data_IF_433378230157
#
_entry.id   IF_433378230157
#
_cell.length_a   1.000
_cell.length_b   1.000
_cell.length_c   1.000
_cell.angle_alpha   90.00
_cell.angle_beta   90.00
_cell.angle_gamma   90.00
#
_symmetry.space_group_name_H-M   'P 1'
#
loop_
_entity.id
_entity.type
_entity.pdbx_description
1 polymer ?
#
# COMPACT_ATOMS: atom_id res chain seq x y z
N UNK A 1 -14.50 6.50 8.39
CA UNK A 1 -14.48 7.44 8.91
C UNK A 1 -15.33 8.69 8.35
N UNK A 2 -15.98 8.67 7.46
CA UNK A 2 -17.11 9.68 6.97
C UNK A 2 -16.00 10.96 5.79
N UNK A 3 -14.75 10.44 5.98
CA UNK A 3 -14.12 11.46 5.28
C UNK A 3 -14.54 11.40 3.50
N UNK A 4 -14.11 12.78 2.80
CA UNK A 4 -15.39 12.23 1.16
C UNK A 4 -13.80 11.44 0.60
N UNK A 5 -13.95 10.23 -0.10
CA UNK A 5 -13.43 9.15 -1.01
C UNK A 5 -12.84 9.70 -1.79
N UNK A 6 -12.38 10.93 -2.26
CA UNK A 6 -11.55 11.82 -3.09
C UNK A 6 -10.67 12.89 -2.26
N UNK A 7 -10.81 13.08 -1.29
CA UNK A 7 -9.77 13.26 -0.60
C UNK A 7 -9.20 12.49 0.24
N UNK A 8 -9.64 10.96 0.33
CA UNK A 8 -9.07 9.93 0.84
C UNK A 8 -8.22 9.25 0.12
N UNK A 9 -8.39 9.34 -1.18
CA UNK A 9 -7.43 8.79 -2.14
C UNK A 9 -6.24 9.44 -1.91
N UNK A 10 -6.19 11.13 -2.13
CA UNK A 10 -5.23 12.11 -2.18
C UNK A 10 -4.57 11.93 -0.92
N UNK A 11 -4.63 12.37 0.03
CA UNK A 11 -4.03 12.14 1.10
C UNK A 11 -3.25 10.70 1.78
N UNK A 12 -3.97 9.41 1.03
CA UNK A 12 -3.43 8.13 1.32
C UNK A 12 -2.76 7.50 0.66
N UNK A 13 -3.03 8.07 -0.45
CA UNK A 13 -2.37 7.21 -1.63
C UNK A 13 -1.86 8.02 -2.38
N UNK A 14 -2.40 9.01 -3.22
CA UNK A 14 -1.36 9.97 -4.29
C UNK A 14 -0.33 10.78 -3.40
N UNK A 15 -0.41 11.14 -2.12
CA UNK A 15 0.58 11.45 -1.67
C UNK A 15 1.59 10.82 -1.24
N UNK A 16 1.79 9.44 -1.29
CA UNK A 16 2.86 8.61 -1.38
C UNK A 16 3.75 8.87 -2.27
N UNK A 17 3.29 9.24 -3.31
CA UNK A 17 4.60 9.71 -4.59
C UNK A 17 5.26 10.49 -4.18
N UNK A 18 4.87 12.07 -3.44
CA UNK A 18 5.84 12.76 -2.67
C UNK A 18 6.52 12.35 -1.99
N UNK A 19 6.32 11.53 -0.76
CA UNK A 19 6.69 10.89 0.19
C UNK A 19 8.07 9.81 -0.42
N UNK A 20 7.49 9.31 -1.04
CA UNK A 20 8.84 8.24 -1.68
C UNK A 20 9.53 8.84 -2.21
N UNK A 21 9.29 10.07 -3.03
CA UNK A 21 10.60 10.99 -3.80
C UNK A 21 11.35 11.16 -2.87
N UNK A 22 10.64 12.24 -2.15
CA UNK A 22 11.22 12.56 -0.83
C UNK A 22 12.40 12.19 0.10
N UNK A 23 12.24 10.60 0.46
CA UNK A 23 12.95 9.43 1.15
C UNK A 23 14.02 8.66 -0.19
N UNK A 24 13.68 8.90 -1.39
CA UNK A 24 14.25 8.37 -2.55
C UNK A 24 15.28 9.29 -2.72
N UNK A 25 15.44 10.71 -2.80
CA UNK A 25 16.20 11.79 -2.65
C UNK A 25 17.47 11.97 -1.82
N UNK A 26 16.18 12.08 -0.47
CA UNK A 26 17.40 12.96 0.80
C UNK A 26 17.15 11.37 2.04
N UNK A 27 16.44 10.28 1.72
CA UNK A 27 16.47 9.88 3.04
C UNK A 27 15.42 10.31 3.92
N UNK A 28 15.04 9.65 4.96
CA UNK A 28 13.79 9.78 6.07
C UNK A 28 13.59 10.72 6.66
N UNK A 29 15.21 10.95 7.09
CA UNK A 29 15.54 12.55 7.67
C UNK A 29 15.00 13.78 6.82
N UNK A 30 15.64 13.87 5.76
CA UNK A 30 15.00 14.80 4.78
C UNK A 30 13.56 14.42 4.33
N UNK A 31 13.08 13.43 4.54
CA UNK A 31 11.56 13.14 4.35
C UNK A 31 10.90 14.24 5.26
N UNK A 32 11.05 13.75 6.23
CA UNK A 32 10.20 13.97 7.90
C UNK A 32 10.86 15.82 8.12
N UNK A 33 11.72 16.35 7.63
CA UNK A 33 12.30 17.40 7.54
C UNK A 33 11.30 18.55 6.31
N UNK A 34 10.82 18.20 5.49
CA UNK A 34 10.19 18.53 4.10
C UNK A 34 8.95 18.02 4.29
N UNK A 35 7.99 17.71 5.91
CA UNK A 35 6.96 17.32 5.74
C UNK A 35 6.45 18.74 7.03
N UNK A 36 4.62 18.69 7.41
CA UNK A 36 4.58 19.45 8.21
C UNK A 36 5.40 18.50 9.86
N UNK A 37 5.52 19.47 11.07
CA UNK A 37 5.78 18.85 12.33
C UNK A 37 4.63 18.27 12.76
N UNK A 38 3.43 18.28 12.28
CA UNK A 38 2.23 17.66 13.12
C UNK A 38 2.69 16.22 12.45
N UNK A 39 2.52 16.09 11.40
CA UNK A 39 2.71 14.82 10.16
C UNK A 39 4.02 13.88 10.84
N UNK A 40 5.28 14.44 10.84
CA UNK A 40 6.46 13.82 11.64
C UNK A 40 6.31 13.52 12.89
N UNK A 41 5.60 14.72 14.07
CA UNK A 41 4.80 14.00 14.80
C UNK A 41 4.26 13.14 15.20
N UNK A 42 3.41 12.88 14.28
CA UNK A 42 2.27 11.36 13.84
C UNK A 42 2.58 10.33 13.98
N UNK A 43 3.99 10.10 12.34
CA UNK A 43 4.86 9.32 12.58
C UNK A 43 5.60 8.68 13.55
N UNK A 44 5.95 9.70 14.11
CA UNK A 44 6.99 9.37 15.37
C UNK A 44 6.39 8.79 16.52
N UNK A 45 4.93 8.58 16.98
CA UNK A 45 4.14 9.02 18.17
C UNK A 45 3.68 7.79 17.55
N UNK A 46 2.68 7.93 16.61
CA UNK A 46 1.51 7.08 16.28
C UNK A 46 1.68 5.67 15.30
N UNK A 47 2.67 5.33 14.95
CA UNK A 47 3.36 4.48 13.84
C UNK A 47 4.03 3.72 14.72
N UNK A 48 4.39 3.69 15.78
CA UNK A 48 4.79 2.33 16.79
C UNK A 48 3.37 1.80 17.36
N UNK A 49 2.04 2.97 17.32
CA UNK A 49 1.11 2.06 17.93
C UNK A 49 0.78 1.04 17.08
N UNK A 50 0.62 1.10 15.52
CA UNK A 50 0.47 0.07 14.45
C UNK A 50 1.48 -0.82 14.83
N UNK A 51 2.67 -0.53 14.25
CA UNK A 51 4.11 -1.05 13.97
C UNK A 51 4.27 -1.43 15.15
N UNK A 52 3.76 -2.91 15.82
CA UNK A 52 4.46 -3.22 17.16
C UNK A 52 5.67 -4.66 17.11
N UNK A 53 5.48 -4.79 18.09
CA UNK A 53 6.71 -6.36 17.89
C UNK A 53 5.59 -7.65 17.92
N UNK A 54 4.22 -7.17 17.75
CA UNK A 54 3.49 -8.49 17.33
C UNK A 54 3.51 -8.74 16.21
N UNK A 55 3.59 -7.23 15.20
CA UNK A 55 3.56 -6.97 13.75
C UNK A 55 5.51 -7.60 13.33
N UNK A 56 6.03 -7.10 13.82
CA UNK A 56 7.57 -7.71 13.77
C UNK A 56 7.33 -9.24 13.57
N UNK A 57 6.79 -9.73 14.81
CA UNK A 57 6.78 -11.35 15.20
C UNK A 57 5.65 -12.42 13.85
N UNK A 58 5.09 -11.45 13.18
CA UNK A 58 4.15 -12.20 11.88
C UNK A 58 5.05 -11.88 10.82
N UNK A 59 5.96 -10.60 10.80
CA UNK A 59 6.50 -11.12 9.69
C UNK A 59 7.63 -11.44 9.63
N UNK A 60 8.33 -12.01 11.01
CA UNK A 60 9.08 -12.71 10.80
C UNK A 60 8.90 -14.41 10.17
N UNK A 61 7.51 -14.85 10.85
CA UNK A 61 6.76 -15.65 10.60
C UNK A 61 6.86 -16.00 9.01
N UNK A 62 6.11 -14.86 8.40
CA UNK A 62 5.78 -14.74 6.84
C UNK A 62 7.15 -15.38 6.33
N UNK A 63 8.71 -14.82 7.01
CA UNK A 63 9.60 -15.01 6.06
C UNK A 63 10.14 -16.61 6.26
N UNK A 64 9.84 -16.65 7.16
CA UNK A 64 10.10 -18.19 7.70
C UNK A 64 9.29 -19.11 6.76
N UNK A 65 8.11 -18.98 6.71
CA UNK A 65 7.16 -19.86 5.76
C UNK A 65 7.49 -19.45 4.19
N UNK A 66 8.23 -18.43 3.97
CA UNK A 66 8.84 -18.20 2.29
C UNK A 66 10.04 -19.39 2.47
N UNK A 67 10.99 -18.91 3.02
CA UNK A 67 12.30 -19.68 3.48
C UNK A 67 12.07 -21.45 3.33
N UNK A 68 10.99 -21.36 4.25
CA UNK A 68 10.85 -23.32 4.46
C UNK A 68 9.63 -23.76 3.05
N UNK A 69 9.60 -22.83 1.98
CA UNK A 69 8.87 -23.10 0.79
C UNK A 69 7.39 -23.45 1.20
N UNK A 70 6.48 -23.11 2.32
CA UNK A 70 5.20 -22.99 2.60
C UNK A 70 4.55 -22.49 1.59
N UNK A 71 4.90 -20.92 1.42
CA UNK A 71 4.52 -20.05 -0.08
C UNK A 71 4.17 -20.41 -1.06
N UNK A 72 5.43 -20.76 -1.63
CA UNK A 72 5.75 -21.73 -3.19
C UNK A 72 4.89 -22.82 -3.41
N UNK A 73 4.12 -23.81 -2.29
CA UNK A 73 3.91 -24.85 -2.19
C UNK A 73 2.46 -24.53 -2.11
N UNK A 74 1.72 -23.92 -1.40
CA UNK A 74 0.59 -22.63 -1.59
C UNK A 74 0.41 -22.33 -3.13
N UNK A 75 1.10 -21.36 -3.73
CA UNK A 75 0.79 -20.96 -4.93
C UNK A 75 0.97 -22.10 -6.28
N UNK A 76 1.83 -23.20 -5.99
CA UNK A 76 1.74 -24.30 -6.88
C UNK A 76 0.29 -24.68 -6.81
N UNK A 77 0.05 -25.13 -5.36
CA UNK A 77 -1.16 -25.74 -5.78
C UNK A 77 -2.40 -24.97 -6.13
N UNK A 78 -2.69 -23.50 -5.73
CA UNK A 78 -2.81 -22.71 -6.31
C UNK A 78 -3.18 -22.94 -8.19
N UNK A 79 -2.28 -22.53 -8.53
CA UNK A 79 -2.21 -22.74 -9.93
C UNK A 79 -2.16 -23.97 -10.60
N UNK A 80 -1.96 -24.86 -10.18
CA UNK A 80 -2.57 -26.37 -10.49
C UNK A 80 -4.24 -26.29 -10.74
N UNK A 81 -4.61 -26.13 -10.03
CA UNK A 81 -6.66 -26.16 -9.53
C UNK A 81 -6.78 -24.75 -10.45
N UNK A 82 -6.31 -23.59 -11.16
CA UNK A 82 -6.84 -22.71 -11.78
C UNK A 82 -7.17 -21.49 -11.00
N UNK A 83 -6.47 -21.24 -10.03
CA UNK A 83 -6.42 -19.72 -9.57
C UNK A 83 -7.51 -19.48 -9.16
N UNK A 84 -8.67 -20.30 -7.97
CA UNK A 84 -9.87 -20.08 -7.35
C UNK A 84 -9.64 -18.65 -6.37
N UNK A 85 -8.80 -18.76 -5.75
CA UNK A 85 -8.73 -17.67 -4.49
C UNK A 85 -8.07 -16.55 -5.53
N UNK A 86 -7.01 -16.43 -6.00
CA UNK A 86 -6.04 -15.77 -6.09
C UNK A 86 -7.26 -15.13 -7.10
N UNK A 87 -8.07 -15.38 -8.18
CA UNK A 87 -8.89 -14.96 -8.91
C UNK A 87 -10.16 -14.05 -7.74
N UNK A 88 -10.78 -15.25 -7.26
CA UNK A 88 -11.32 -14.06 -6.22
C UNK A 88 -11.27 -12.82 -5.81
N UNK A 89 -9.86 -13.06 -4.71
CA UNK A 89 -9.23 -11.52 -4.69
C UNK A 89 -8.97 -10.87 -5.52
N UNK A 90 -8.62 -11.31 -6.42
CA UNK A 90 -8.29 -10.22 -7.64
C UNK A 90 -9.60 -9.33 -8.02
N UNK A 91 -10.77 -10.19 -8.55
CA UNK A 91 -12.23 -9.71 -8.79
C UNK A 91 -12.46 -8.28 -7.09
N UNK A 92 -12.05 -8.69 -5.96
CA UNK A 92 -13.07 -8.23 -4.97
C UNK A 92 -12.22 -6.66 -5.15
N UNK A 93 -10.68 -6.89 -5.13
CA UNK A 93 -10.07 -5.74 -4.83
C UNK A 93 -9.90 -4.75 -6.56
N UNK A 94 -10.50 -5.45 -7.25
CA UNK A 94 -10.56 -4.88 -8.95
C UNK A 94 -12.22 -4.17 -8.39
N UNK A 95 -12.96 -4.06 -7.90
CA UNK A 95 -14.57 -3.75 -7.74
C UNK A 95 -14.75 -3.00 -6.27
N UNK A 96 -13.44 -2.86 -5.67
CA UNK A 96 -13.37 -1.57 -4.73
C UNK A 96 -13.41 -0.66 -4.75
N UNK A 97 -13.95 0.57 -4.11
CA UNK A 97 -14.00 1.87 -4.27
C UNK A 97 -12.84 2.84 -4.63
N UNK A 98 -11.87 2.29 -3.89
CA UNK A 98 -10.58 2.73 -4.00
C UNK A 98 -10.16 3.20 -5.70
N UNK A 99 -10.38 1.88 -6.63
CA UNK A 99 -10.42 1.82 -7.94
C UNK A 99 -10.93 2.68 -8.84
N UNK A 100 -12.57 2.39 -8.51
CA UNK A 100 -13.23 4.05 -9.06
C UNK A 100 -13.03 5.27 -8.77
N UNK A 101 -12.73 5.78 -7.91
CA UNK A 101 -12.37 7.05 -7.32
C UNK A 101 -10.98 7.12 -8.16
N UNK A 102 -9.90 6.48 -7.79
CA UNK A 102 -8.89 6.82 -8.29
C UNK A 102 -9.01 6.48 -10.22
N UNK A 103 -9.73 5.62 -10.51
CA UNK A 103 -9.98 6.27 -12.06
C UNK A 103 -9.93 7.39 -12.63
N UNK A 104 -11.15 7.90 -11.97
CA UNK A 104 -11.52 9.69 -12.18
C UNK A 104 -10.99 10.40 -11.75
N UNK A 105 -10.38 10.48 -10.42
CA UNK A 105 -8.88 11.60 -10.43
C UNK A 105 -8.00 11.36 -10.88
N UNK A 106 -7.33 10.54 -11.30
CA UNK A 106 -6.34 10.04 -12.87
C UNK A 106 -6.89 10.61 -14.46
N UNK A 107 -7.91 10.42 -14.43
CA UNK A 107 -8.81 10.64 -15.24
C UNK A 107 -8.72 12.57 -15.81
N UNK A 108 -8.50 12.99 -14.22
CA UNK A 108 -8.91 14.50 -14.72
C UNK A 108 -6.82 15.24 -14.14
N UNK A 109 -6.10 13.81 -14.27
CA UNK A 109 -4.41 15.12 -14.18
C UNK A 109 -4.02 14.31 -16.21
N UNK A 110 -3.55 15.89 -16.61
CA UNK A 110 -3.19 15.57 -17.87
C UNK A 110 -2.28 15.30 -18.44
N UNK A 111 -1.11 15.23 -17.18
CA UNK A 111 0.36 14.83 -17.43
C UNK A 111 0.48 13.48 -16.54
N UNK A 112 -0.50 12.55 -16.36
CA UNK A 112 -0.70 11.07 -15.97
C UNK A 112 -0.46 10.26 -17.56
N UNK A 113 0.24 9.51 -17.94
CA UNK A 113 -0.19 8.80 -19.25
C UNK A 113 -0.92 8.03 -18.75
N UNK A 114 -1.77 6.87 -19.61
CA UNK A 114 -2.99 6.26 -18.88
C UNK A 114 -2.53 5.30 -19.30
N UNK A 115 -1.91 4.27 -18.25
CA UNK A 115 -1.87 2.85 -18.48
C UNK A 115 -3.07 1.64 -18.30
N UNK A 116 -3.78 1.12 -19.58
CA UNK A 116 -4.72 0.68 -19.17
C UNK A 116 -4.24 -0.90 -19.24
N UNK A 117 -4.41 -1.84 -18.19
CA UNK A 117 -4.34 -2.93 -17.69
C UNK A 117 -5.28 -4.03 -18.61
#
# INVERSE_FOLDING_TARGET
AGYQPEIAYFECLHEMKLIVDLIYEGGISTMRYSISDTAEYGDLTRGKRIITEATREEMRKILKEIQDGVFAREWLLENQVGRPVYNALRRKEQNHLIETVGARLRGMMPWLKKKVI
#
